data_IF_269852078747
#
_entry.id   IF_269852078747
#
_cell.length_a   1.000
_cell.length_b   1.000
_cell.length_c   1.000
_cell.angle_alpha   90.00
_cell.angle_beta   90.00
_cell.angle_gamma   90.00
#
_symmetry.space_group_name_H-M   'P 1'
#
loop_
_entity.id
_entity.type
_entity.pdbx_description
1 polymer ?
#
# COMPACT_ATOMS: atom_id res chain seq x y z
N UNK A 1 -66.24 -19.41 23.44
CA UNK A 1 -66.78 -18.54 21.25
C UNK A 1 -65.36 -18.81 21.05
N UNK A 2 -65.40 -19.97 19.83
CA UNK A 2 -66.40 -20.61 19.38
C UNK A 2 -66.70 -20.58 17.74
N UNK A 3 -65.78 -20.10 16.93
CA UNK A 3 -66.19 -20.12 15.24
C UNK A 3 -65.13 -19.87 14.38
N UNK A 4 -64.49 -20.61 13.89
CA UNK A 4 -65.07 -21.37 12.67
C UNK A 4 -65.36 -20.85 11.39
N UNK A 5 -64.27 -20.83 10.07
CA UNK A 5 -64.24 -20.47 8.60
C UNK A 5 -63.06 -21.28 8.12
N UNK A 6 -62.32 -22.13 7.51
CA UNK A 6 -62.60 -23.12 7.21
C UNK A 6 -62.85 -22.22 5.38
N UNK A 7 -62.52 -23.05 4.33
CA UNK A 7 -62.12 -23.31 2.83
C UNK A 7 -60.36 -22.86 2.65
N UNK A 8 -59.39 -23.03 2.31
CA UNK A 8 -59.59 -24.51 1.60
C UNK A 8 -57.95 -24.78 1.38
N UNK A 9 -57.46 -26.27 1.20
CA UNK A 9 -57.74 -27.65 1.60
C UNK A 9 -57.84 -28.08 0.07
N UNK A 10 -57.15 -29.05 -0.23
CA UNK A 10 -56.56 -29.88 -1.50
C UNK A 10 -55.88 -29.17 -2.21
N UNK A 11 -54.92 -29.87 -3.31
CA UNK A 11 -54.55 -30.33 -3.61
C UNK A 11 -52.85 -31.24 -3.14
N UNK A 12 -52.74 -32.34 -2.40
CA UNK A 12 -51.29 -32.83 -2.25
C UNK A 12 -51.70 -34.69 -2.10
N UNK A 13 -50.37 -35.35 -2.95
CA UNK A 13 -50.46 -36.53 -3.24
C UNK A 13 -50.93 -37.06 -4.21
N UNK A 14 -50.24 -37.89 -5.09
CA UNK A 14 -50.87 -39.19 -6.16
C UNK A 14 -50.59 -38.90 -7.08
N UNK A 15 -49.31 -39.06 -7.81
CA UNK A 15 -49.39 -40.40 -8.89
C UNK A 15 -48.26 -41.02 -8.82
N UNK A 16 -47.81 -41.81 -7.87
CA UNK A 16 -47.17 -43.08 -7.54
C UNK A 16 -47.90 -44.20 -8.50
N UNK A 17 -47.97 -44.21 -9.94
CA UNK A 17 -48.56 -45.51 -10.35
C UNK A 17 -47.45 -46.76 -10.61
N UNK A 18 -47.84 -47.76 -10.65
CA UNK A 18 -47.25 -48.86 -10.62
C UNK A 18 -48.30 -49.52 -11.72
N UNK A 19 -48.24 -49.72 -13.34
CA UNK A 19 -48.33 -50.46 -14.35
C UNK A 19 -48.10 -51.89 -14.24
N UNK A 20 -48.10 -52.54 -14.13
CA UNK A 20 -48.00 -54.38 -13.98
C UNK A 20 -48.82 -55.11 -15.25
N UNK A 21 -47.66 -56.08 -16.38
CA UNK A 21 -48.03 -57.15 -16.76
C UNK A 21 -48.72 -56.90 -18.46
N UNK A 22 -48.33 -57.23 -19.41
CA UNK A 22 -48.55 -57.39 -20.13
C UNK A 22 -47.93 -58.20 -21.46
N UNK A 23 -47.88 -59.27 -22.01
CA UNK A 23 -46.94 -60.03 -22.96
C UNK A 23 -47.50 -60.01 -24.08
N UNK A 24 -46.54 -60.31 -24.99
CA UNK A 24 -46.84 -60.79 -26.54
C UNK A 24 -46.86 -59.79 -27.60
N UNK A 25 -45.41 -60.38 -28.01
CA UNK A 25 -44.82 -59.42 -29.12
C UNK A 25 -43.43 -59.59 -29.51
N UNK A 26 -43.05 -60.57 -29.67
CA UNK A 26 -41.49 -60.74 -30.25
C UNK A 26 -41.35 -60.50 -31.43
N UNK A 27 -40.38 -58.98 -31.33
CA UNK A 27 -39.93 -59.00 -32.75
C UNK A 27 -38.57 -58.53 -32.17
N UNK A 28 -37.45 -59.03 -32.84
CA UNK A 28 -36.50 -58.72 -32.45
C UNK A 28 -35.72 -57.72 -33.19
N UNK A 29 -35.58 -56.72 -32.16
CA UNK A 29 -34.58 -55.56 -32.85
C UNK A 29 -32.76 -55.77 -33.22
N UNK A 30 -32.52 -55.38 -34.27
CA UNK A 30 -31.43 -56.16 -34.59
C UNK A 30 -30.50 -54.84 -33.36
N UNK A 31 -29.31 -55.48 -32.66
CA UNK A 31 -28.17 -55.29 -31.89
C UNK A 31 -27.86 -54.50 -32.57
N UNK A 32 -27.90 -53.48 -32.60
CA UNK A 32 -26.44 -52.49 -33.08
C UNK A 32 -25.79 -52.44 -32.08
N UNK A 33 -24.43 -52.70 -31.89
CA UNK A 33 -23.20 -53.29 -31.09
C UNK A 33 -23.12 -51.07 -31.10
N UNK A 34 -23.04 -50.53 -29.66
CA UNK A 34 -22.35 -49.05 -29.78
C UNK A 34 -20.79 -49.22 -29.56
N UNK A 35 -20.76 -48.27 -30.98
CA UNK A 35 -19.23 -48.07 -30.80
C UNK A 35 -18.43 -47.49 -29.70
N UNK A 36 -17.23 -48.18 -29.25
CA UNK A 36 -16.38 -47.38 -27.99
C UNK A 36 -17.12 -45.65 -28.30
N UNK A 37 -17.61 -45.06 -28.23
CA UNK A 37 -17.44 -43.64 -27.71
C UNK A 37 -16.32 -43.12 -26.72
N UNK A 38 -15.20 -42.25 -27.44
CA UNK A 38 -14.01 -41.19 -27.20
C UNK A 38 -15.00 -40.54 -25.56
N UNK A 39 -14.32 -41.56 -24.69
CA UNK A 39 -14.47 -40.53 -23.37
C UNK A 39 -13.53 -39.20 -23.58
N UNK A 40 -13.79 -38.50 -23.97
CA UNK A 40 -13.03 -37.25 -23.64
C UNK A 40 -12.35 -37.26 -22.26
N UNK A 41 -11.28 -37.41 -22.20
CA UNK A 41 -10.80 -37.59 -21.20
C UNK A 41 -10.39 -36.01 -20.40
N UNK A 42 -10.96 -35.90 -19.40
CA UNK A 42 -11.30 -34.14 -19.01
C UNK A 42 -10.43 -33.86 -18.94
N UNK A 43 -9.80 -32.46 -19.83
CA UNK A 43 -8.53 -31.87 -19.68
C UNK A 43 -8.24 -31.29 -18.52
N UNK A 44 -7.55 -31.70 -17.28
CA UNK A 44 -7.41 -31.59 -15.75
C UNK A 44 -7.01 -29.88 -15.80
N UNK A 45 -8.28 -29.00 -16.08
CA UNK A 45 -7.74 -27.23 -15.94
C UNK A 45 -7.15 -27.81 -15.13
N UNK A 46 -5.75 -26.91 -14.79
CA UNK A 46 -4.66 -26.76 -13.61
C UNK A 46 -5.13 -26.30 -12.67
N UNK A 47 -5.30 -27.35 -11.74
CA UNK A 47 -6.03 -26.43 -10.20
C UNK A 47 -5.38 -25.09 -9.75
N UNK A 48 -5.95 -23.91 -9.66
CA UNK A 48 -5.30 -22.67 -9.19
C UNK A 48 -4.15 -23.22 -7.68
N UNK A 49 -2.68 -23.45 -7.94
CA UNK A 49 -2.26 -23.69 -6.18
C UNK A 49 -2.09 -22.70 -5.94
N UNK A 50 -2.60 -22.50 -4.25
CA UNK A 50 -2.43 -21.19 -3.25
C UNK A 50 -0.84 -21.39 -3.20
N UNK A 51 -0.27 -19.80 -3.56
CA UNK A 51 1.53 -19.53 -3.41
C UNK A 51 1.52 -18.82 -2.07
N UNK A 52 0.78 -17.81 -1.77
CA UNK A 52 0.66 -17.38 -0.75
C UNK A 52 -0.55 -16.53 0.17
N UNK A 53 -1.04 -16.27 1.01
CA UNK A 53 -2.38 -16.25 1.17
C UNK A 53 -2.91 -15.24 0.66
N UNK A 54 -3.96 -15.58 0.01
CA UNK A 54 -5.05 -14.46 -0.75
C UNK A 54 -4.22 -14.72 -2.22
N UNK A 55 -3.17 -15.81 -2.74
CA UNK A 55 -2.60 -15.76 -3.80
C UNK A 55 -2.31 -16.59 -4.42
N UNK A 56 -3.03 -16.97 -5.53
CA UNK A 56 -2.87 -18.17 -6.29
C UNK A 56 -2.03 -18.02 -6.98
N UNK A 57 -1.47 -19.57 -8.23
CA UNK A 57 -1.39 -19.36 -9.86
C UNK A 57 -1.73 -18.29 -10.78
N UNK A 58 -3.08 -18.35 -10.49
CA UNK A 58 -3.62 -17.40 -11.59
C UNK A 58 -3.66 -15.92 -11.06
N UNK A 59 -3.25 -15.55 -10.12
CA UNK A 59 -3.35 -13.59 -9.10
C UNK A 59 -3.51 -13.58 -7.89
N UNK A 60 -4.15 -12.80 -7.61
CA UNK A 60 -4.54 -12.31 -6.18
C UNK A 60 -6.23 -12.37 -6.31
N UNK A 61 -6.72 -13.56 -5.78
CA UNK A 61 -8.05 -13.59 -5.17
C UNK A 61 -8.47 -13.29 -3.73
N UNK A 62 -7.85 -13.22 -3.38
CA UNK A 62 -8.44 -12.33 -1.64
C UNK A 62 -7.64 -11.67 -1.38
N UNK A 63 -7.47 -10.25 -1.59
CA UNK A 63 -6.97 -9.16 -1.96
C UNK A 63 -6.52 -8.40 -0.03
N UNK A 64 -7.72 -8.87 0.67
CA UNK A 64 -8.28 -8.49 2.29
C UNK A 64 -6.59 -9.32 3.04
N UNK A 65 -6.79 -11.00 2.52
CA UNK A 65 -5.74 -11.77 3.11
C UNK A 65 -4.21 -11.69 2.93
N UNK A 66 -4.24 -11.07 1.87
CA UNK A 66 -2.41 -10.80 1.55
C UNK A 66 -2.37 -9.62 1.95
N UNK A 67 -3.06 -8.58 2.14
CA UNK A 67 -2.75 -7.12 2.75
C UNK A 67 -2.73 -7.74 4.55
N UNK A 68 -3.80 -8.39 5.49
CA UNK A 68 -3.88 -9.08 6.20
C UNK A 68 -2.37 -9.69 6.39
N UNK A 69 -1.64 -10.58 5.76
CA UNK A 69 -0.54 -11.02 5.92
C UNK A 69 0.61 -10.62 6.00
N UNK A 70 0.79 -9.19 5.05
CA UNK A 70 1.75 -8.43 5.43
C UNK A 70 1.87 -7.51 6.38
N UNK A 71 0.81 -7.21 7.38
CA UNK A 71 0.99 -6.63 8.09
C UNK A 71 0.97 -7.49 9.32
N UNK A 72 0.65 -8.81 8.93
CA UNK A 72 0.98 -9.85 10.52
C UNK A 72 2.37 -9.86 10.36
N UNK A 73 2.82 -10.17 8.90
CA UNK A 73 4.48 -10.46 8.90
C UNK A 73 5.56 -9.28 9.66
N UNK A 74 5.00 -8.37 9.55
CA UNK A 74 5.62 -6.95 10.08
C UNK A 74 4.99 -6.69 11.95
N UNK A 75 4.21 -7.44 12.38
CA UNK A 75 3.80 -7.24 13.36
C UNK A 75 4.60 -8.09 14.50
N UNK A 76 5.11 -6.98 15.52
CA UNK A 76 5.46 -7.46 17.27
C UNK A 76 7.54 -7.63 16.19
N UNK A 77 7.63 -7.32 15.02
CA UNK A 77 9.02 -7.39 14.44
C UNK A 77 9.74 -6.19 14.17
N UNK A 78 10.96 -6.19 14.79
CA UNK A 78 11.75 -4.81 13.85
C UNK A 78 11.48 -5.05 12.54
N UNK A 79 11.64 -3.91 11.59
CA UNK A 79 12.42 -3.85 10.32
C UNK A 79 12.83 -2.68 9.38
N UNK A 80 13.19 -2.54 8.74
CA UNK A 80 13.69 -1.42 7.57
C UNK A 80 13.02 -1.11 6.48
N UNK A 81 12.27 -0.23 6.30
CA UNK A 81 11.50 0.23 5.54
C UNK A 81 12.14 1.64 4.32
N UNK A 82 12.11 1.03 3.29
CA UNK A 82 13.17 1.90 2.08
C UNK A 82 11.34 2.41 1.09
N UNK A 83 11.29 3.56 1.31
CA UNK A 83 10.76 4.55 -0.14
C UNK A 83 11.05 5.10 -0.90
N UNK A 84 10.88 4.66 -2.15
CA UNK A 84 11.39 6.03 -2.97
C UNK A 84 10.73 6.63 -4.06
N UNK A 85 10.07 7.74 -4.22
CA UNK A 85 9.40 8.49 -5.62
C UNK A 85 10.37 9.21 -6.27
N UNK A 86 10.06 9.00 -7.45
CA UNK A 86 11.06 9.68 -8.39
C UNK A 86 10.25 10.49 -9.40
N UNK A 87 9.60 11.55 -9.70
CA UNK A 87 9.21 11.92 -11.16
C UNK A 87 9.95 12.55 -12.22
N UNK A 88 9.85 12.00 -13.05
CA UNK A 88 10.55 12.93 -14.62
C UNK A 88 9.60 13.11 -15.30
N UNK A 89 10.50 14.37 -15.73
CA UNK A 89 10.09 15.72 -17.30
C UNK A 89 9.86 14.50 -18.40
N UNK A 90 9.02 15.15 -19.51
CA UNK A 90 9.03 14.08 -20.65
C UNK A 90 10.31 14.03 -21.36
N UNK A 91 10.83 14.95 -21.21
CA UNK A 91 12.68 14.39 -21.66
C UNK A 91 13.41 13.49 -20.92
N UNK A 92 12.74 12.85 -19.97
CA UNK A 92 13.26 11.69 -18.59
C UNK A 92 13.81 12.88 -17.68
N UNK A 93 14.05 13.88 -17.59
CA UNK A 93 14.99 14.40 -16.47
C UNK A 93 14.17 14.37 -15.07
N UNK A 94 15.06 14.15 -14.17
CA UNK A 94 14.56 14.36 -12.88
C UNK A 94 13.91 15.43 -12.32
N UNK A 95 12.90 15.97 -12.27
CA UNK A 95 11.98 17.38 -11.96
C UNK A 95 12.12 16.56 -10.08
N UNK A 96 11.93 16.08 -9.16
CA UNK A 96 11.94 15.23 -7.76
C UNK A 96 12.19 14.08 -7.90
N UNK A 97 12.88 14.13 -6.90
CA UNK A 97 13.41 12.57 -6.44
C UNK A 97 12.99 12.57 -4.22
N UNK A 98 11.85 11.96 -3.60
CA UNK A 98 11.79 12.02 -2.56
C UNK A 98 12.03 10.22 -2.28
N UNK A 99 13.27 10.61 -0.96
CA UNK A 99 13.45 8.98 -0.67
C UNK A 99 13.24 9.44 1.14
N UNK A 100 12.62 8.00 1.75
CA UNK A 100 12.24 7.98 2.99
C UNK A 100 12.89 6.20 3.32
N UNK A 101 14.11 6.15 4.33
CA UNK A 101 14.28 5.28 5.17
C UNK A 101 13.54 5.19 6.52
N UNK A 102 13.00 4.34 6.87
CA UNK A 102 12.12 3.93 8.33
C UNK A 102 13.34 2.62 9.17
N UNK A 103 13.17 2.89 9.99
CA UNK A 103 13.78 1.80 10.91
C UNK A 103 13.07 1.66 12.16
N UNK A 104 12.25 0.44 12.61
CA UNK A 104 11.01 0.11 13.65
C UNK A 104 11.53 -0.84 14.43
N UNK A 105 11.33 -0.32 15.76
CA UNK A 105 11.16 -1.42 16.20
C UNK A 105 10.37 -2.74 17.20
N UNK A 106 10.41 -3.76 16.88
CA UNK A 106 9.62 -4.56 17.48
C UNK A 106 8.45 -3.83 18.10
N UNK A 107 8.70 -3.55 19.67
CA UNK A 107 7.30 -3.27 20.29
C UNK A 107 6.47 -1.71 19.73
N UNK A 108 7.40 -0.86 18.44
CA UNK A 108 6.87 0.19 17.43
C UNK A 108 6.68 1.22 18.92
N UNK A 109 7.56 1.48 20.06
CA UNK A 109 8.10 2.50 20.64
C UNK A 109 9.44 3.16 20.20
N UNK A 110 10.00 2.77 19.39
CA UNK A 110 11.24 3.26 19.11
C UNK A 110 10.91 3.48 17.57
N UNK A 111 11.46 4.63 17.09
CA UNK A 111 10.89 5.19 15.24
C UNK A 111 12.16 5.75 15.01
N UNK A 112 13.40 5.07 13.98
CA UNK A 112 14.10 6.47 13.51
C UNK A 112 13.57 7.02 12.02
N UNK A 113 13.40 7.96 10.99
CA UNK A 113 13.04 8.21 10.15
C UNK A 113 14.25 9.13 9.39
N UNK A 114 14.57 8.82 7.90
CA UNK A 114 15.47 9.47 6.96
C UNK A 114 14.86 9.91 6.03
N UNK A 115 14.24 11.10 6.05
CA UNK A 115 13.35 12.13 4.59
C UNK A 115 14.98 13.10 3.91
N UNK A 116 15.11 12.74 2.83
CA UNK A 116 15.85 13.26 1.80
C UNK A 116 14.90 13.55 0.46
N UNK A 117 15.14 15.02 -0.14
CA UNK A 117 13.94 15.45 -0.76
C UNK A 117 14.77 16.51 -1.84
N UNK A 118 14.66 16.51 -3.11
CA UNK A 118 15.65 16.83 -4.21
C UNK A 118 14.50 17.15 -5.04
N UNK A 119 15.10 18.32 -6.15
CA UNK A 119 14.58 18.85 -7.64
C UNK A 119 13.52 20.28 -7.15
N UNK A 120 13.47 21.05 -8.35
CA UNK A 120 12.93 21.96 -8.31
C UNK A 120 11.25 21.97 -7.85
N UNK A 121 10.50 20.97 -8.28
CA UNK A 121 9.53 21.01 -7.58
C UNK A 121 9.27 20.89 -6.18
N UNK A 122 9.96 20.17 -5.27
CA UNK A 122 10.21 19.95 -3.89
C UNK A 122 10.25 20.76 -3.34
N UNK A 123 11.60 21.90 -3.97
CA UNK A 123 11.95 23.09 -3.58
C UNK A 123 11.14 24.58 -2.85
N UNK A 124 10.00 24.42 -4.85
CA UNK A 124 9.10 24.91 -4.85
C UNK A 124 7.95 24.92 -3.23
N UNK A 125 8.14 23.84 -2.57
CA UNK A 125 7.24 23.65 -1.68
C UNK A 125 7.78 23.44 0.07
N UNK A 126 8.92 24.18 0.14
CA UNK A 126 10.48 24.12 1.03
C UNK A 126 9.91 22.49 1.49
N UNK A 127 10.18 21.18 0.65
CA UNK A 127 10.22 20.25 1.61
C UNK A 127 11.67 19.54 1.30
N UNK A 128 12.12 20.23 0.19
CA UNK A 128 13.69 19.99 -0.35
C UNK A 128 14.74 19.46 0.87
N UNK A 129 15.72 18.76 0.91
CA UNK A 129 16.70 18.53 2.02
C UNK A 129 16.60 18.16 2.38
N UNK A 130 17.05 17.60 4.01
CA UNK A 130 16.97 16.46 4.88
C UNK A 130 16.22 16.34 5.99
N UNK A 131 15.37 15.83 5.95
CA UNK A 131 14.65 15.54 7.85
C UNK A 131 14.67 14.24 7.97
N UNK A 132 15.77 14.63 9.48
CA UNK A 132 15.44 13.23 10.09
C UNK A 132 14.08 13.53 11.65
N UNK A 133 13.96 12.34 11.85
CA UNK A 133 12.95 11.92 12.94
C UNK A 133 13.49 10.74 13.81
N UNK A 134 13.39 11.10 14.73
CA UNK A 134 13.14 10.35 15.97
C UNK A 134 12.19 9.86 17.26
N UNK A 135 11.71 9.12 16.97
CA UNK A 135 10.71 8.67 18.06
C UNK A 135 11.52 7.80 19.62
N UNK A 136 11.35 8.39 20.82
CA UNK A 136 11.35 7.47 21.93
C UNK A 136 10.04 8.19 22.92
N UNK A 137 9.10 6.36 23.02
CA UNK A 137 7.81 6.55 23.52
C UNK A 137 6.77 7.68 23.17
N UNK A 138 6.30 8.81 23.40
CA UNK A 138 5.64 9.34 23.37
C UNK A 138 6.48 10.97 23.23
N UNK A 139 8.26 10.84 23.15
CA UNK A 139 8.71 11.76 22.60
C UNK A 139 9.32 11.70 21.12
N UNK A 140 8.62 12.85 20.09
CA UNK A 140 8.97 12.95 18.83
C UNK A 140 9.84 13.93 18.55
N UNK A 141 11.29 13.47 18.25
CA UNK A 141 12.22 14.71 18.10
C UNK A 141 12.23 14.70 16.53
N UNK A 142 12.54 15.82 15.70
CA UNK A 142 13.23 16.43 14.58
C UNK A 142 14.36 17.41 14.33
N UNK A 143 14.68 16.98 13.09
CA UNK A 143 16.14 17.78 12.98
C UNK A 143 15.69 17.85 11.25
N UNK A 144 15.72 18.81 11.13
CA UNK A 144 16.05 19.67 9.28
C UNK A 144 17.05 20.55 8.94
N UNK A 145 17.46 19.87 7.99
CA UNK A 145 18.72 20.67 7.49
C UNK A 145 18.75 20.74 6.02
N UNK A 146 18.69 21.93 5.74
CA UNK A 146 18.41 22.85 4.67
C UNK A 146 19.58 23.93 3.91
N UNK A 147 20.23 23.92 2.93
CA UNK A 147 20.95 25.12 2.74
C UNK A 147 21.75 25.18 4.15
N UNK A 148 22.61 24.45 4.43
CA UNK A 148 23.59 24.42 5.59
C UNK A 148 23.31 24.45 6.88
N UNK A 149 22.12 25.19 7.47
CA UNK A 149 21.43 25.26 8.33
C UNK A 149 20.49 24.50 9.35
N UNK A 150 21.13 23.94 10.44
CA UNK A 150 19.95 23.24 11.23
C UNK A 150 19.02 23.22 11.75
N UNK A 151 18.02 23.30 12.13
CA UNK A 151 16.83 23.28 13.15
C UNK A 151 16.21 22.24 13.71
N UNK A 152 15.95 22.61 14.70
CA UNK A 152 15.84 21.27 16.15
C UNK A 152 14.23 21.45 16.25
N UNK A 153 13.53 20.62 16.56
CA UNK A 153 12.20 20.65 17.07
C UNK A 153 11.97 19.82 18.02
N UNK A 154 11.19 19.64 19.05
CA UNK A 154 10.54 18.06 20.02
C UNK A 154 9.06 18.91 20.15
N UNK A 155 8.42 17.23 20.72
CA UNK A 155 7.01 17.37 20.74
C UNK A 155 6.57 16.27 21.24
N UNK A 156 5.94 16.29 22.53
CA UNK A 156 5.13 14.99 22.96
C UNK A 156 4.52 14.73 21.56
N UNK A 157 3.83 13.35 21.74
CA UNK A 157 2.78 13.00 21.02
C UNK A 157 1.93 12.72 21.66
N UNK A 158 0.73 12.79 21.70
CA UNK A 158 -0.96 12.51 22.56
C UNK A 158 -1.14 11.22 21.92
N UNK A 159 -1.27 10.00 22.75
CA UNK A 159 -1.93 8.93 22.44
C UNK A 159 -2.76 8.70 21.29
N UNK A 160 -2.31 8.46 20.07
CA UNK A 160 -3.56 8.58 18.84
C UNK A 160 -3.38 9.68 18.00
N UNK A 161 -1.95 10.66 18.18
CA UNK A 161 -1.70 11.87 17.51
C UNK A 161 -0.69 11.39 15.78
N UNK A 162 -0.70 11.73 15.32
CA UNK A 162 -0.26 11.58 14.04
C UNK A 162 1.15 12.00 13.97
N UNK A 163 2.48 11.35 13.42
CA UNK A 163 3.49 11.86 13.45
C UNK A 163 3.91 12.78 12.41
N UNK A 164 3.63 13.56 12.50
CA UNK A 164 4.07 14.75 11.30
C UNK A 164 3.52 14.20 9.81
N UNK A 165 4.57 14.77 9.05
CA UNK A 165 4.70 14.35 7.48
C UNK A 165 4.27 13.24 7.04
N UNK A 166 4.95 12.51 7.83
CA UNK A 166 4.97 10.70 7.75
C UNK A 166 4.32 9.91 8.63
N UNK A 167 3.13 9.10 8.02
CA UNK A 167 2.10 8.20 8.88
C UNK A 167 3.16 7.23 9.37
N UNK A 168 2.57 6.26 10.39
CA UNK A 168 3.17 4.98 10.97
C UNK A 168 2.80 4.01 10.08
N UNK A 169 1.47 4.10 9.43
CA UNK A 169 0.20 3.30 8.39
C UNK A 169 1.03 3.91 7.23
N UNK A 170 2.05 4.30 6.37
CA UNK A 170 3.08 4.75 5.54
C UNK A 170 4.17 3.93 5.20
N UNK A 171 4.60 3.47 7.11
CA UNK A 171 5.49 2.81 6.90
C UNK A 171 5.16 1.39 6.95
N UNK A 172 4.28 0.80 7.09
CA UNK A 172 3.84 -0.46 6.15
C UNK A 172 3.01 -0.66 5.12
N UNK A 173 3.25 0.42 4.12
CA UNK A 173 2.70 0.83 3.00
C UNK A 173 1.06 0.37 2.52
N UNK A 174 0.50 -0.45 4.12
CA UNK A 174 -0.70 -1.05 4.08
C UNK A 174 -1.96 -0.56 3.54
N UNK A 175 -1.95 0.99 3.53
CA UNK A 175 -2.96 1.59 2.59
C UNK A 175 -3.37 1.54 0.97
N UNK A 176 -1.90 1.70 0.80
CA UNK A 176 -1.10 1.60 -1.04
C UNK A 176 -1.50 -0.20 -0.99
N UNK A 177 -1.00 -0.78 -0.63
CA UNK A 177 -1.46 -2.11 -0.96
C UNK A 177 -2.58 -3.13 -0.91
N UNK A 178 -3.70 -1.99 -0.16
CA UNK A 178 -5.42 -2.41 -0.02
C UNK A 178 -6.00 -1.47 -1.34
N UNK A 179 -5.35 -0.40 -1.99
CA UNK A 179 -6.12 0.15 -3.24
C UNK A 179 -5.24 -0.88 -4.08
N UNK A 180 -4.27 -1.31 -4.52
CA UNK A 180 -3.68 -1.52 -5.84
C UNK A 180 -4.00 -3.30 -5.52
N UNK A 181 -3.91 -3.83 -4.48
CA UNK A 181 -4.25 -5.37 -4.13
C UNK A 181 -6.11 -5.89 -4.82
N UNK A 182 -7.01 -4.76 -4.02
CA UNK A 182 -8.30 -4.52 -4.24
C UNK A 182 -8.40 -3.96 -5.69
N UNK A 183 -7.95 -3.48 -6.42
CA UNK A 183 -8.07 -2.36 -7.41
C UNK A 183 -7.75 -2.46 -8.99
N UNK A 184 -6.75 -3.95 -9.12
CA UNK A 184 -5.89 -4.09 -9.99
C UNK A 184 -6.59 -5.73 -10.17
N UNK A 185 -6.09 -6.13 -11.23
CA UNK A 185 -5.75 -7.63 -11.78
C UNK A 185 -4.70 -8.20 -11.46
N UNK A 186 -4.15 -8.98 -11.13
CA UNK A 186 -2.63 -9.15 -11.16
C UNK A 186 -2.41 -10.69 -12.03
N UNK A 187 -1.04 -11.05 -12.24
CA UNK A 187 -0.50 -12.19 -12.69
C UNK A 187 0.62 -12.99 -12.30
N UNK A 188 0.53 -14.09 -11.89
CA UNK A 188 2.21 -14.37 -11.29
C UNK A 188 3.47 -14.60 -12.21
N UNK A 189 4.25 -13.96 -12.36
CA UNK A 189 5.24 -13.68 -13.73
C UNK A 189 6.08 -14.58 -12.94
N UNK A 190 6.60 -15.08 -11.87
CA UNK A 190 7.72 -16.01 -11.72
C UNK A 190 7.67 -16.75 -10.14
N UNK A 191 7.67 -17.87 -10.05
CA UNK A 191 7.78 -18.90 -9.21
C UNK A 191 9.63 -18.87 -8.84
N UNK A 192 9.79 -18.91 -7.40
CA UNK A 192 11.28 -18.81 -7.07
C UNK A 192 12.00 -20.60 -7.33
N UNK A 193 13.24 -20.16 -7.42
CA UNK A 193 13.79 -21.25 -7.87
C UNK A 193 14.26 -22.21 -6.89
N UNK A 194 14.18 -22.98 -7.12
CA UNK A 194 13.65 -24.04 -5.52
C UNK A 194 14.88 -24.69 -4.12
N UNK A 195 15.79 -22.88 -4.41
CA UNK A 195 17.27 -22.64 -3.28
C UNK A 195 16.69 -21.33 -2.89
N UNK A 196 15.47 -21.16 -3.18
CA UNK A 196 15.75 -19.57 -2.97
C UNK A 196 13.86 -19.35 -2.06
N UNK A 197 14.37 -18.47 -0.92
CA UNK A 197 13.28 -18.58 0.24
C UNK A 197 11.74 -17.88 -0.92
N UNK A 198 10.66 -18.47 -0.76
CA UNK A 198 9.76 -18.74 -1.74
C UNK A 198 8.98 -17.08 -2.33
N UNK A 199 9.98 -16.73 -3.21
CA UNK A 199 9.32 -15.09 -3.25
C UNK A 199 8.06 -15.22 -4.86
N UNK A 200 7.13 -15.03 -5.08
CA UNK A 200 6.44 -14.88 -6.02
C UNK A 200 5.97 -13.19 -6.73
N UNK A 201 6.47 -13.31 -7.84
CA UNK A 201 6.01 -11.62 -8.37
C UNK A 201 5.27 -11.67 -9.18
N UNK A 202 4.40 -10.49 -8.61
CA UNK A 202 3.00 -10.14 -9.08
C UNK A 202 3.28 -8.87 -9.60
N UNK A 203 2.47 -9.08 -11.16
CA UNK A 203 2.35 -8.29 -11.98
C UNK A 203 0.89 -7.39 -12.28
N UNK A 204 0.86 -6.64 -12.02
CA UNK A 204 -0.59 -5.60 -12.35
C UNK A 204 -1.08 -6.29 -14.02
N UNK A 205 -2.42 -6.11 -14.20
CA UNK A 205 -3.03 -6.56 -15.75
C UNK A 205 -4.31 -5.86 -15.70
N UNK A 206 -4.93 -5.66 -16.58
CA UNK A 206 -6.38 -4.47 -16.86
C UNK A 206 -6.25 -3.09 -16.61
N UNK A 207 -7.42 -2.35 -16.86
CA UNK A 207 -7.40 -0.91 -16.24
C UNK A 207 -7.94 -0.86 -14.69
N UNK A 208 -6.73 0.00 -14.17
CA UNK A 208 -7.05 -0.37 -12.56
C UNK A 208 -8.95 0.67 -12.52
N UNK A 209 -9.43 -0.03 -10.98
CA UNK A 209 -10.42 0.96 -10.83
C UNK A 209 -10.25 2.32 -10.80
N UNK A 210 -11.18 3.03 -10.56
CA UNK A 210 -10.96 4.79 -10.62
C UNK A 210 -10.76 5.06 -9.50
N UNK A 211 -11.21 4.64 -8.26
CA UNK A 211 -10.87 4.88 -6.72
C UNK A 211 -9.35 4.41 -6.70
N UNK A 212 -9.05 3.29 -7.48
CA UNK A 212 -7.61 2.98 -7.24
C UNK A 212 -6.14 3.95 -7.63
N UNK A 213 -6.69 4.68 -9.12
CA UNK A 213 -6.33 5.91 -9.35
C UNK A 213 -6.53 7.09 -8.62
N UNK A 214 -7.50 7.38 -8.00
CA UNK A 214 -7.89 8.34 -7.19
C UNK A 214 -6.49 7.77 -5.84
N UNK A 215 -6.90 7.04 -4.94
CA UNK A 215 -6.36 6.70 -4.02
C UNK A 215 -4.60 7.18 -4.28
N UNK A 216 -4.35 5.99 -5.05
CA UNK A 216 -2.69 5.92 -5.38
C UNK A 216 -2.24 7.23 -6.26
N UNK A 217 -3.16 7.83 -6.77
CA UNK A 217 -1.97 8.63 -7.91
C UNK A 217 -2.88 9.92 -8.22
N UNK A 218 -3.79 10.40 -7.02
CA UNK A 218 -4.08 11.41 -6.87
C UNK A 218 -5.51 12.09 -8.08
N UNK A 219 -5.80 10.87 -8.89
CA UNK A 219 -7.19 10.83 -9.83
C UNK A 219 -7.21 11.54 -11.48
N UNK A 220 -5.86 11.93 -11.73
CA UNK A 220 -5.83 12.32 -12.59
C UNK A 220 -4.54 11.46 -13.54
N UNK A 221 -4.14 10.23 -12.97
CA UNK A 221 -2.80 9.48 -13.57
C UNK A 221 -3.61 8.39 -14.93
N UNK A 222 -2.52 8.46 -15.62
CA UNK A 222 -2.98 7.31 -16.23
C UNK A 222 -1.84 6.21 -16.62
N UNK A 223 -1.69 5.07 -17.26
CA UNK A 223 -0.90 3.87 -17.19
C UNK A 223 -0.25 3.76 -16.61
N UNK A 224 -1.23 3.70 -15.17
CA UNK A 224 -1.09 3.39 -13.60
C UNK A 224 -0.81 1.42 -13.94
N UNK A 225 0.77 1.31 -13.44
CA UNK A 225 0.70 -0.05 -13.54
C UNK A 225 1.67 -0.40 -12.18
N UNK A 226 1.81 -1.75 -11.06
CA UNK A 226 1.85 -1.82 -10.25
C UNK A 226 2.17 -3.49 -10.08
N UNK A 227 3.35 -3.59 -9.23
CA UNK A 227 4.39 -4.83 -9.42
C UNK A 227 5.04 -4.92 -8.18
N UNK A 228 4.50 -6.46 -7.62
CA UNK A 228 5.12 -6.90 -5.97
C UNK A 228 6.06 -7.90 -5.87
N UNK A 229 7.08 -8.26 -4.92
CA UNK A 229 7.57 -9.41 -4.64
C UNK A 229 6.29 -9.73 -3.41
N UNK A 230 6.59 -10.88 -3.05
CA UNK A 230 5.48 -11.61 -1.90
C UNK A 230 5.65 -12.83 -1.50
N UNK A 231 6.68 -12.89 -0.39
CA UNK A 231 6.75 -14.17 0.11
C UNK A 231 5.11 -14.98 0.69
N UNK A 232 6.11 -16.86 0.42
CA UNK A 232 4.84 -17.44 0.87
C UNK A 232 4.14 -16.97 2.62
N UNK A 233 4.81 -16.66 3.33
CA UNK A 233 3.93 -15.87 4.37
C UNK A 233 3.51 -14.89 4.06
N UNK A 234 3.58 -14.37 2.59
CA UNK A 234 2.37 -12.72 2.46
C UNK A 234 2.87 -11.81 2.48
N UNK A 235 4.60 -11.22 2.87
CA UNK A 235 5.47 -10.34 3.58
C UNK A 235 5.57 -9.93 1.57
N UNK A 236 4.60 -8.57 1.41
CA UNK A 236 5.62 -7.99 0.39
C UNK A 236 6.81 -6.93 0.93
N UNK A 237 8.14 -7.89 0.11
CA UNK A 237 9.07 -7.49 0.60
C UNK A 237 9.70 -6.38 -0.21
N UNK A 238 9.35 -6.47 -1.83
CA UNK A 238 9.20 -5.16 -2.47
C UNK A 238 7.97 -4.69 -3.35
N UNK A 239 7.94 -3.84 -3.94
CA UNK A 239 6.82 -3.25 -4.99
C UNK A 239 7.15 -1.63 -5.57
N UNK A 240 7.04 -1.76 -6.78
CA UNK A 240 6.66 -0.81 -7.86
C UNK A 240 5.34 -0.26 -8.28
N UNK A 241 4.93 0.84 -7.86
CA UNK A 241 4.01 1.94 -8.39
C UNK A 241 4.66 3.01 -9.53
N UNK A 242 3.43 3.05 -10.52
CA UNK A 242 4.14 3.77 -11.95
C UNK A 242 3.13 4.14 -12.35
N UNK A 243 3.04 5.60 -12.86
CA UNK A 243 1.89 5.83 -13.65
C UNK A 243 2.42 7.45 -14.19
N UNK A 244 1.32 7.66 -15.42
CA UNK A 244 1.78 9.59 -15.62
C UNK A 244 0.86 10.03 -15.35
N UNK A 245 0.55 11.27 -14.87
CA UNK A 245 0.10 12.30 -14.72
C UNK A 245 -0.08 13.72 -14.84
N UNK A 246 -0.40 14.84 -14.87
CA UNK A 246 -0.45 16.15 -15.47
C UNK A 246 -0.14 16.55 -14.02
N UNK A 247 1.17 17.60 -14.37
CA UNK A 247 1.57 18.54 -13.25
C UNK A 247 1.69 19.81 -13.02
N UNK A 248 1.58 21.00 -13.17
CA UNK A 248 1.40 22.19 -13.54
C UNK A 248 1.34 22.28 -14.87
N UNK A 249 0.35 21.49 -16.24
CA UNK A 249 0.35 21.76 -17.09
C UNK A 249 1.35 20.80 -18.40
N UNK A 250 2.12 20.08 -17.62
CA UNK A 250 3.13 18.90 -17.97
C UNK A 250 2.78 17.51 -17.67
N UNK A 251 3.14 16.56 -18.98
CA UNK A 251 2.50 15.29 -18.47
C UNK A 251 4.28 15.03 -17.74
N UNK A 252 3.97 14.23 -16.45
CA UNK A 252 4.82 14.10 -15.68
C UNK A 252 4.83 12.37 -15.41
N UNK A 253 6.20 11.73 -15.44
CA UNK A 253 6.36 10.06 -15.35
C UNK A 253 6.58 9.82 -13.71
N UNK A 254 5.74 9.44 -12.95
CA UNK A 254 5.65 9.17 -11.26
C UNK A 254 5.97 8.15 -11.30
N UNK A 255 7.36 7.31 -10.46
CA UNK A 255 8.11 5.91 -10.05
C UNK A 255 8.47 5.76 -8.69
N UNK A 256 7.31 4.97 -8.05
CA UNK A 256 7.32 4.45 -6.57
C UNK A 256 7.56 3.57 -6.27
N UNK A 257 8.96 3.40 -5.76
CA UNK A 257 9.31 2.09 -4.93
C UNK A 257 9.31 1.72 -3.36
N UNK A 258 9.00 1.07 -3.06
CA UNK A 258 8.85 0.61 -1.40
C UNK A 258 9.91 -1.17 -1.20
N UNK A 259 10.71 -0.98 -0.59
CA UNK A 259 11.22 -2.26 0.15
C UNK A 259 11.27 -2.38 1.84
N UNK A 260 10.97 -3.98 2.47
CA UNK A 260 10.92 -3.94 3.76
C UNK A 260 12.20 -4.99 3.53
N UNK A 261 13.41 -4.72 4.55
CA UNK A 261 14.50 -5.53 4.90
C UNK A 261 14.66 -5.73 6.58
N UNK A 262 15.36 -6.45 6.44
CA UNK A 262 16.02 -6.90 7.83
C UNK A 262 14.99 -7.07 9.03
N UNK A 263 13.92 -7.54 8.35
CA UNK A 263 12.69 -8.35 9.58
C UNK A 263 13.00 -9.18 10.50
N UNK A 264 12.38 -8.47 11.09
CA UNK A 264 13.10 -9.12 13.20
C UNK A 264 14.51 -9.05 13.42
N UNK A 265 15.50 -8.33 12.46
CA UNK A 265 16.75 -8.29 12.49
C UNK A 265 17.26 -6.83 12.86
N UNK A 266 16.46 -5.88 12.69
CA UNK A 266 16.64 -3.98 12.74
C UNK A 266 17.34 -3.40 14.03
N UNK A 267 17.72 -3.43 14.60
CA UNK A 267 18.32 -1.98 15.41
C UNK A 267 17.62 -0.57 15.35
N UNK A 268 17.10 -0.31 16.00
CA UNK A 268 17.05 1.65 16.60
C UNK A 268 17.75 2.28 16.96
N UNK A 269 18.45 2.94 16.50
CA UNK A 269 19.68 3.93 17.59
C UNK A 269 19.11 4.90 18.06
N UNK A 270 19.88 5.72 19.12
CA UNK A 270 19.42 7.13 19.14
C UNK A 270 20.06 7.92 18.99
N UNK A 271 19.70 8.83 18.18
CA UNK A 271 20.50 9.50 17.39
C UNK A 271 21.38 11.17 18.34
N UNK A 272 22.51 11.00 18.01
CA UNK A 272 23.01 12.28 18.43
C UNK A 272 22.06 13.28 18.60
N UNK A 273 21.62 13.85 18.10
CA UNK A 273 21.33 15.39 17.81
C UNK A 273 20.18 15.28 18.84
N UNK A 274 19.45 14.29 19.15
CA UNK A 274 18.07 13.85 19.54
C UNK A 274 17.94 14.83 21.20
N UNK A 275 18.80 14.31 22.16
CA UNK A 275 19.46 15.80 23.35
C UNK A 275 19.00 16.63 22.96
N UNK A 276 20.09 17.81 21.54
CA UNK A 276 19.69 19.22 21.55
C UNK A 276 18.40 19.28 21.20
N UNK A 277 17.98 18.30 20.20
CA UNK A 277 16.31 18.41 19.74
C UNK A 277 15.61 18.64 21.08
N UNK A 278 15.58 18.15 22.28
CA UNK A 278 14.83 17.79 23.49
C UNK A 278 15.36 18.66 24.32
N UNK A 279 16.39 19.46 24.57
CA UNK A 279 16.66 20.84 25.65
C UNK A 279 16.35 22.20 24.82
N UNK A 280 16.50 22.48 23.46
CA UNK A 280 16.57 23.64 22.65
C UNK A 280 15.17 23.85 22.44
N UNK A 281 14.05 23.66 23.08
CA UNK A 281 12.92 24.26 22.43
C UNK A 281 12.66 25.56 21.72
N UNK A 282 12.73 25.42 20.62
CA UNK A 282 13.11 26.23 19.51
C UNK A 282 14.39 26.81 19.54
N UNK A 283 15.23 26.30 19.30
CA UNK A 283 16.30 27.13 18.61
C UNK A 283 16.93 27.37 17.41
N UNK A 284 16.85 28.44 16.95
CA UNK A 284 17.85 28.33 15.31
C UNK A 284 19.22 28.41 15.70
N UNK A 285 20.09 27.98 15.08
CA UNK A 285 21.29 27.49 15.47
C UNK A 285 22.02 28.21 14.05
N UNK A 286 22.01 29.30 13.83
CA UNK A 286 23.03 29.42 12.57
C UNK A 286 24.77 28.89 13.21
N UNK A 287 25.24 28.52 11.99
CA UNK A 287 26.74 28.37 12.22
C UNK A 287 27.42 29.68 11.40
N UNK A 288 27.90 29.88 12.29
CA UNK A 288 28.79 31.37 11.88
C UNK A 288 29.70 31.12 11.12
N UNK A 289 29.38 31.94 9.88
CA UNK A 289 30.55 32.26 8.88
C UNK A 289 31.43 33.67 9.25
N UNK A 290 32.45 33.72 9.11
CA UNK A 290 33.34 34.45 9.68
C UNK A 290 33.52 35.96 8.50
N UNK A 291 32.28 36.45 9.18
CA UNK A 291 32.58 37.54 8.07
C UNK A 291 31.89 39.09 8.98
N UNK A 292 33.32 39.71 8.85
CA UNK A 292 33.34 41.07 9.52
C UNK A 292 32.27 42.05 9.42
N UNK A 293 31.57 43.00 10.34
CA UNK A 293 30.37 43.89 10.20
C UNK A 293 30.98 45.44 9.71
N UNK A 294 30.37 46.33 8.95
CA UNK A 294 29.88 47.03 10.47
C UNK A 294 28.04 47.22 10.05
N UNK A 295 27.38 47.71 10.69
CA UNK A 295 25.73 47.77 10.80
C UNK A 295 25.12 49.07 10.36
N UNK A 296 23.52 48.73 9.21
CA UNK A 296 23.00 49.75 9.99
C UNK A 296 21.62 49.25 9.28
N UNK A 297 20.41 49.20 10.20
CA UNK A 297 18.76 49.68 9.34
C UNK A 297 18.00 48.67 9.16
N UNK A 298 17.21 48.07 10.24
CA UNK A 298 16.04 47.60 10.49
C UNK A 298 14.71 47.46 9.38
N UNK A 299 14.32 46.77 8.26
CA UNK A 299 13.46 46.86 7.57
C UNK A 299 12.43 45.87 8.48
N UNK A 300 10.66 46.55 8.35
CA UNK A 300 9.56 45.43 9.00
C UNK A 300 9.42 43.93 8.71
N UNK A 301 8.89 43.56 9.72
CA UNK A 301 9.11 41.58 9.61
C UNK A 301 7.36 41.42 9.10
N UNK A 302 7.77 40.76 7.11
CA UNK A 302 6.73 39.89 6.75
C UNK A 302 6.55 38.99 7.80
N UNK A 303 4.86 38.79 8.04
CA UNK A 303 4.02 37.67 8.72
C UNK A 303 4.16 37.04 7.77
N UNK A 304 4.91 35.39 7.91
CA UNK A 304 4.55 33.94 7.40
C UNK A 304 3.47 34.08 7.32
N UNK A 305 2.23 34.07 6.68
CA UNK A 305 1.16 33.21 6.16
C UNK A 305 1.13 31.99 5.89
N UNK A 306 -0.06 31.11 6.77
CA UNK A 306 0.76 29.63 6.42
C UNK A 306 0.35 29.38 5.07
N UNK A 307 1.46 28.62 4.63
CA UNK A 307 1.33 28.02 3.30
C UNK A 307 0.36 26.96 3.31
N UNK A 308 -0.64 26.06 2.53
CA UNK A 308 -1.07 24.91 3.04
C UNK A 308 -0.01 24.06 2.20
N UNK A 309 -0.10 22.54 3.49
CA UNK A 309 0.85 21.40 3.11
C UNK A 309 0.19 20.32 2.44
N UNK A 310 -1.35 20.76 1.75
CA UNK A 310 -1.85 19.98 1.23
C UNK A 310 -1.70 18.78 0.07
N UNK A 311 -0.69 18.95 -1.00
CA UNK A 311 0.34 18.79 -2.07
C UNK A 311 0.54 17.69 -2.81
N UNK A 312 1.14 17.10 -1.44
CA UNK A 312 2.62 15.85 -1.44
C UNK A 312 1.26 14.71 -1.02
N UNK A 313 0.64 14.66 0.10
CA UNK A 313 0.39 13.46 0.97
C UNK A 313 -0.92 13.61 0.99
N UNK A 314 -1.77 13.91 -0.23
CA UNK A 314 -3.23 13.43 -0.32
C UNK A 314 -3.49 12.29 -0.07
N UNK A 315 -3.83 11.44 1.14
CA UNK A 315 -4.79 10.45 1.90
C UNK A 315 -5.76 11.55 1.96
N UNK A 316 -7.12 10.98 1.31
CA UNK A 316 -8.32 11.73 1.84
C UNK A 316 -8.83 11.52 3.00
N UNK A 317 -8.92 12.69 3.19
CA UNK A 317 -9.61 12.36 4.81
C UNK A 317 -11.00 11.06 4.70
N UNK A 318 -10.67 10.33 5.70
CA UNK A 318 -12.00 9.53 5.84
C UNK A 318 -13.39 10.03 6.46
N UNK A 319 -13.88 9.96 5.18
CA UNK A 319 -15.22 10.71 5.62
C UNK A 319 -16.27 10.07 6.65
N UNK A 320 -16.48 10.68 8.22
CA UNK A 320 -17.02 10.20 9.18
C UNK A 320 -18.53 9.96 9.54
N UNK A 321 -18.89 7.95 9.44
CA UNK A 321 -19.93 8.22 9.09
C UNK A 321 -20.98 9.19 10.11
N UNK A 322 -21.63 9.66 9.91
CA UNK A 322 -22.51 10.49 10.88
C UNK A 322 -23.76 9.40 10.86
N UNK A 323 -24.09 8.74 12.16
CA UNK A 323 -25.00 8.34 12.68
C UNK A 323 -26.01 8.87 12.72
N UNK A 324 -27.44 8.80 11.38
CA UNK A 324 -28.65 9.07 11.97
C UNK A 324 -29.51 7.80 11.71
#
# INVERSE_FOLDING_TARGET
>A
MRRTVAVCLACLVVLAGCGTGGSGGATDPETVTPAPVPSDAATEVPSERTVAPGVTTGGVVAPTRLVGAHVAALRGRSFKTTRRTVEYAPDGTVRASVQIRGFVSADRRRLYLDRRAEGTVVESTGLDGRTEQYMAGTRVAEREVRNGTERFDSRRRDPGAIVGTVLISDLLASSTYSLAFHGMNFTVASQPDRWSAAQYRLVSTGTPSRDTVVGLAGGRARNLSFMATVTDDGLVTWSRLAYTAERGGETVRVVRTVSFEEVGTTSVERPAWFETATNESTVTRTTPETQTAPARGDPPRPSFGAVSRDLWFSVPPAHRAVRT
#
